data_IF_976505211084
#
_entry.id   IF_976505211084
#
_cell.length_a   1.000
_cell.length_b   1.000
_cell.length_c   1.000
_cell.angle_alpha   90.00
_cell.angle_beta   90.00
_cell.angle_gamma   90.00
#
_symmetry.space_group_name_H-M   'P 1'
#
loop_
_entity.id
_entity.type
_entity.pdbx_description
1 polymer ?
#
# COMPACT_ATOMS: atom_id res chain seq x y z
N UNK A 1 14.88 15.16 -13.10
CA UNK A 1 13.89 14.85 -14.33
C UNK A 1 13.17 14.06 -12.90
N UNK A 2 11.99 14.80 -11.98
CA UNK A 2 10.70 13.93 -11.51
C UNK A 2 10.11 13.33 -12.55
N UNK A 3 10.23 11.87 -12.38
CA UNK A 3 9.15 10.92 -12.58
C UNK A 3 7.61 11.12 -12.74
N UNK A 4 6.53 11.25 -13.31
CA UNK A 4 5.96 12.04 -12.80
C UNK A 4 4.71 10.64 -12.50
N UNK A 5 4.29 10.99 -11.04
CA UNK A 5 3.94 9.60 -10.21
C UNK A 5 2.64 8.91 -11.49
N UNK A 6 2.95 7.42 -11.41
CA UNK A 6 2.13 6.45 -12.34
C UNK A 6 0.63 6.53 -11.53
N UNK A 7 0.52 6.34 -10.22
CA UNK A 7 -0.64 6.80 -9.69
C UNK A 7 -0.52 7.14 -8.33
N UNK A 8 -1.95 8.16 -7.80
CA UNK A 8 -1.59 8.34 -6.73
C UNK A 8 -3.17 8.14 -6.16
N UNK A 9 -3.02 8.08 -4.48
CA UNK A 9 -3.79 8.17 -3.58
C UNK A 9 -4.20 8.85 -2.97
N UNK A 10 -5.63 9.68 -3.30
CA UNK A 10 -6.22 10.68 -2.61
C UNK A 10 -7.56 10.56 -2.10
N UNK A 11 -8.05 10.62 -1.11
CA UNK A 11 -9.46 10.65 -0.81
C UNK A 11 -10.04 9.34 -0.52
N UNK A 12 -9.14 8.20 -0.45
CA UNK A 12 -9.33 6.43 -0.30
C UNK A 12 -9.60 6.37 -1.82
N UNK A 13 -9.38 7.23 -2.54
CA UNK A 13 -9.28 6.55 -4.00
C UNK A 13 -7.38 6.70 -4.70
N UNK A 14 -7.91 5.75 -5.33
CA UNK A 14 -5.99 5.21 -6.46
C UNK A 14 -6.55 6.07 -7.61
N UNK A 15 -6.01 6.92 -8.12
CA UNK A 15 -5.89 7.33 -9.75
C UNK A 15 -4.93 6.95 -10.46
N UNK A 16 -4.99 6.61 -11.62
CA UNK A 16 -3.46 6.51 -12.78
C UNK A 16 -3.18 8.19 -12.94
N UNK A 17 -2.17 8.25 -13.61
CA UNK A 17 -1.42 9.67 -14.39
C UNK A 17 -2.84 10.14 -15.59
N UNK A 18 -3.65 9.73 -15.86
CA UNK A 18 -4.48 10.05 -16.72
C UNK A 18 -6.03 10.24 -15.64
N UNK A 19 -6.01 10.15 -14.77
CA UNK A 19 -6.48 10.37 -13.52
C UNK A 19 -7.83 9.20 -13.43
N UNK A 20 -8.21 8.14 -14.03
CA UNK A 20 -8.72 7.49 -14.35
C UNK A 20 -8.45 6.82 -12.61
N UNK A 21 -10.23 6.07 -12.54
CA UNK A 21 -9.83 5.36 -10.79
C UNK A 21 -9.75 3.98 -11.35
N UNK A 22 -8.47 3.67 -10.37
CA UNK A 22 -7.78 2.25 -10.46
C UNK A 22 -8.75 1.47 -9.27
N UNK A 23 -8.61 1.82 -8.24
CA UNK A 23 -9.36 1.51 -6.88
C UNK A 23 -9.90 2.38 -6.16
N UNK A 24 -11.06 1.99 -5.09
CA UNK A 24 -11.51 2.97 -3.98
C UNK A 24 -12.01 2.39 -2.86
N UNK A 25 -11.58 2.76 -1.88
CA UNK A 25 -11.55 2.35 -0.37
C UNK A 25 -12.78 2.66 0.16
N UNK A 26 -14.00 2.14 0.52
CA UNK A 26 -15.37 2.33 0.95
C UNK A 26 -15.73 1.35 2.13
N UNK A 27 -16.08 1.24 3.45
CA UNK A 27 -16.18 0.79 4.54
C UNK A 27 -15.39 -1.09 4.89
N UNK A 28 -14.13 -0.42 4.86
CA UNK A 28 -13.24 -1.14 5.08
C UNK A 28 -13.05 -2.73 3.77
N UNK A 29 -13.42 -2.46 2.57
CA UNK A 29 -13.20 -2.88 1.55
C UNK A 29 -12.58 -1.56 0.43
N UNK A 30 -11.79 -2.48 -0.52
CA UNK A 30 -11.38 -1.93 -1.77
C UNK A 30 -11.82 -2.44 -2.91
N UNK A 31 -12.17 -1.62 -3.83
CA UNK A 31 -13.00 -2.10 -5.33
C UNK A 31 -11.99 -1.66 -5.81
N UNK A 32 -11.49 -3.00 -6.77
CA UNK A 32 -10.92 -2.60 -7.60
C UNK A 32 -11.20 -3.75 -9.20
N UNK A 33 -11.96 -2.32 -10.53
CA UNK A 33 -12.82 -2.88 -11.24
C UNK A 33 -13.88 -3.46 -10.30
N UNK A 34 -14.15 -5.27 -10.92
CA UNK A 34 -15.20 -6.05 -10.60
C UNK A 34 -14.03 -7.33 -9.25
N UNK A 35 -13.37 -6.29 -8.44
CA UNK A 35 -12.74 -6.94 -7.62
C UNK A 35 -12.67 -6.51 -6.49
N UNK A 36 -12.83 -7.18 -5.20
CA UNK A 36 -12.66 -6.67 -3.82
C UNK A 36 -12.04 -7.12 -2.93
N UNK A 37 -11.53 -6.60 -2.32
CA UNK A 37 -10.73 -6.90 -1.25
C UNK A 37 -10.83 -6.59 0.12
N UNK A 38 -11.53 -7.22 1.21
CA UNK A 38 -11.97 -6.60 2.87
C UNK A 38 -10.56 -6.66 3.14
N UNK A 39 -10.15 -5.06 3.80
CA UNK A 39 -9.17 -4.67 4.78
C UNK A 39 -9.39 -5.21 6.34
N UNK A 40 -8.11 -5.52 6.57
CA UNK A 40 -8.59 -5.79 8.13
C UNK A 40 -6.77 -5.36 8.74
N UNK A 41 -7.01 -3.73 9.76
CA UNK A 41 -5.84 -3.73 10.10
C UNK A 41 -6.09 -3.39 11.73
N UNK A 42 -4.77 -3.98 12.37
CA UNK A 42 -4.42 -4.26 13.57
C UNK A 42 -3.02 -3.07 13.87
N UNK A 43 -3.19 -2.12 14.47
CA UNK A 43 -2.28 -1.20 15.05
C UNK A 43 -1.82 -0.94 16.27
N UNK A 44 -0.78 -0.89 16.78
CA UNK A 44 -0.20 -1.24 18.02
C UNK A 44 1.14 -0.26 18.70
N UNK A 45 1.52 0.08 19.36
CA UNK A 45 2.75 1.10 19.65
C UNK A 45 3.72 0.56 19.16
N UNK A 46 3.97 -1.06 18.84
CA UNK A 46 5.13 -1.18 18.38
C UNK A 46 5.06 -2.46 17.43
N UNK A 47 3.71 -2.61 16.83
CA UNK A 47 2.89 -3.78 15.74
C UNK A 47 2.03 -2.87 14.84
N UNK A 48 2.21 -3.40 13.63
CA UNK A 48 1.41 -3.00 12.73
C UNK A 48 1.11 -4.33 12.27
N UNK A 49 -0.40 -4.97 11.90
CA UNK A 49 -0.60 -6.02 11.02
C UNK A 49 -2.20 -5.26 10.01
N UNK A 50 -1.78 -6.18 8.68
CA UNK A 50 -2.63 -5.79 7.57
C UNK A 50 -3.19 -6.92 7.26
N UNK A 51 -4.39 -7.44 6.79
CA UNK A 51 -4.80 -8.18 6.01
C UNK A 51 -5.89 -7.55 4.86
N UNK A 52 -5.37 -8.12 3.90
CA UNK A 52 -6.61 -8.49 2.63
C UNK A 52 -7.20 -9.93 2.65
N UNK A 53 -8.56 -10.03 2.54
CA UNK A 53 -8.99 -10.79 1.87
C UNK A 53 -9.93 -10.75 0.46
N UNK A 54 -9.67 -11.51 -1.26
CA UNK A 54 -10.36 -11.33 -1.94
C UNK A 54 -11.39 -12.18 -1.79
N UNK A 55 -12.25 -12.21 -2.76
CA UNK A 55 -13.50 -12.91 -2.70
C UNK A 55 -13.58 -13.99 -3.18
N UNK A 56 -12.35 -14.85 -3.31
CA UNK A 56 -12.15 -16.18 -3.85
C UNK A 56 -10.93 -16.66 -2.24
N UNK A 57 -11.11 -15.93 -1.23
CA UNK A 57 -10.54 -16.36 -0.05
C UNK A 57 -8.83 -15.85 0.04
N UNK A 58 -8.24 -15.62 -1.33
CA UNK A 58 -7.23 -15.70 -1.48
C UNK A 58 -6.38 -13.98 -0.38
N UNK A 59 -5.79 -14.61 0.16
CA UNK A 59 -5.23 -13.81 1.66
C UNK A 59 -3.83 -13.16 1.42
N UNK A 60 -3.86 -11.52 1.50
CA UNK A 60 -2.61 -10.68 1.39
C UNK A 60 -2.08 -10.28 2.82
N UNK A 61 -1.07 -10.23 3.29
CA UNK A 61 -0.96 -10.22 4.78
C UNK A 61 0.10 -8.45 4.43
N UNK A 62 0.58 -8.20 5.03
CA UNK A 62 1.64 -7.60 5.70
C UNK A 62 2.20 -6.89 7.30
N UNK A 63 3.06 -6.76 7.44
CA UNK A 63 3.23 -6.32 9.25
C UNK A 63 4.56 -5.98 9.28
N UNK A 64 5.01 -4.90 9.96
CA UNK A 64 6.01 -4.64 10.65
C UNK A 64 7.01 -5.48 10.79
N UNK A 65 8.03 -5.14 10.38
CA UNK A 65 9.77 -5.84 10.74
C UNK A 65 10.10 -5.13 11.84
N UNK A 66 10.42 -5.81 13.09
CA UNK A 66 10.90 -4.88 14.26
C UNK A 66 9.73 -4.17 15.21
N UNK A 67 10.28 -3.13 15.79
CA UNK A 67 9.74 -2.28 16.58
C UNK A 67 8.59 -0.99 15.97
N UNK A 68 9.14 -0.60 14.90
CA UNK A 68 8.61 0.36 13.98
C UNK A 68 8.13 -0.08 12.66
N UNK A 69 7.27 1.62 12.25
CA UNK A 69 6.82 0.94 10.84
C UNK A 69 8.16 0.96 9.37
N UNK A 70 8.82 1.51 10.37
CA UNK A 70 10.28 1.52 9.17
C UNK A 70 10.70 0.53 7.68
N UNK A 71 10.23 -0.85 8.17
CA UNK A 71 10.13 -1.94 7.27
C UNK A 71 9.09 -2.74 6.95
N UNK A 72 8.22 -2.93 6.12
CA UNK A 72 7.30 -3.55 6.13
C UNK A 72 7.66 -4.95 5.17
N UNK A 73 7.51 -6.09 5.70
CA UNK A 73 6.76 -7.48 5.42
C UNK A 73 5.85 -7.44 4.69
N UNK A 74 5.77 -8.11 3.26
CA UNK A 74 4.25 -8.42 2.80
C UNK A 74 4.36 -9.94 2.42
N UNK A 75 3.28 -10.76 2.05
CA UNK A 75 3.20 -11.78 1.52
C UNK A 75 1.66 -12.02 0.76
N UNK A 76 1.76 -11.89 -0.94
CA UNK A 76 1.03 -12.17 -1.71
C UNK A 76 0.73 -13.67 -2.03
N UNK A 77 0.13 -14.64 -1.94
CA UNK A 77 0.28 -16.17 -2.13
C UNK A 77 1.79 -16.19 -2.37
N UNK A 78 2.18 -16.75 -3.03
CA UNK A 78 3.72 -16.69 -3.13
C UNK A 78 4.75 -16.23 -3.17
N UNK A 79 4.15 -14.70 -3.22
CA UNK A 79 5.23 -13.36 -3.75
C UNK A 79 5.34 -13.14 -2.84
N UNK A 80 6.90 -12.45 -1.99
CA UNK A 80 7.14 -11.93 -1.03
C UNK A 80 8.00 -10.47 -1.48
N UNK A 81 7.50 -9.46 -0.54
CA UNK A 81 7.71 -8.46 -0.56
C UNK A 81 8.51 -7.85 0.55
N UNK A 82 9.14 -7.11 0.59
CA UNK A 82 9.78 -5.78 1.47
C UNK A 82 9.57 -4.37 0.97
N UNK A 83 8.92 -3.42 2.17
CA UNK A 83 8.53 -2.23 2.01
C UNK A 83 9.26 -1.37 3.15
N UNK A 84 10.69 -0.66 2.72
CA UNK A 84 11.53 -0.14 3.67
C UNK A 84 11.37 1.27 3.15
N UNK A 85 11.56 2.09 4.03
CA UNK A 85 11.47 3.95 4.07
C UNK A 85 13.00 4.08 3.59
N UNK A 86 12.67 4.82 2.79
CA UNK A 86 14.37 5.40 2.45
C UNK A 86 15.37 6.38 3.65
N UNK A 87 13.85 6.87 4.32
CA UNK A 87 14.65 7.44 5.15
C UNK A 87 13.76 7.67 6.60
N UNK A 88 14.33 7.87 7.77
CA UNK A 88 13.21 8.14 8.63
C UNK A 88 12.47 9.32 8.69
N UNK A 89 12.95 11.05 8.32
CA UNK A 89 12.34 11.52 8.00
C UNK A 89 11.57 11.96 6.75
N UNK A 90 11.91 11.29 5.78
CA UNK A 90 10.81 11.33 4.26
C UNK A 90 10.25 9.95 4.57
N UNK A 91 8.87 10.33 4.78
CA UNK A 91 8.07 8.92 3.98
C UNK A 91 7.95 8.56 2.80
N UNK A 92 8.91 8.05 2.28
CA UNK A 92 9.15 7.63 0.95
C UNK A 92 9.35 6.32 0.96
N UNK A 93 8.73 5.36 0.24
CA UNK A 93 9.40 3.79 0.90
C UNK A 93 10.05 2.95 -1.04
N UNK A 94 10.82 1.89 -0.62
CA UNK A 94 11.23 1.12 -1.87
C UNK A 94 10.37 -0.11 -1.68
N UNK A 95 9.74 -0.48 -2.25
CA UNK A 95 8.83 -1.58 -2.71
C UNK A 95 9.61 -2.83 -2.98
N UNK A 96 10.05 -3.92 -2.57
CA UNK A 96 10.71 -4.71 -3.43
C UNK A 96 10.09 -6.18 -3.36
N UNK A 97 10.50 -6.59 -4.34
CA UNK A 97 10.16 -8.69 -4.76
C UNK A 97 11.71 -9.00 -4.99
N UNK A 98 11.96 -10.18 -4.74
CA UNK A 98 12.79 -10.83 -4.75
C UNK A 98 14.32 -9.95 -4.87
N UNK A 99 14.27 -8.83 -4.01
CA UNK A 99 15.54 -7.86 -3.76
C UNK A 99 15.43 -7.13 -5.55
N UNK A 100 14.47 -7.04 -6.16
CA UNK A 100 14.34 -6.35 -7.35
C UNK A 100 13.21 -4.91 -7.16
N UNK A 101 13.43 -3.38 -6.87
CA UNK A 101 12.55 -2.50 -6.73
C UNK A 101 11.35 -2.56 -8.19
N UNK A 102 10.30 -3.06 -7.22
CA UNK A 102 8.89 -2.95 -8.69
C UNK A 102 8.09 -1.53 -8.34
N UNK A 103 8.38 -1.29 -6.71
CA UNK A 103 7.37 0.33 -7.15
C UNK A 103 8.50 1.08 -6.20
N UNK A 104 8.03 2.39 -6.09
CA UNK A 104 8.50 3.73 -4.70
C UNK A 104 7.22 4.08 -4.46
N UNK A 105 7.24 4.74 -3.42
CA UNK A 105 6.13 5.58 -2.83
C UNK A 105 6.34 6.22 -2.14
N UNK A 106 5.89 7.59 -2.70
CA UNK A 106 6.00 8.82 -1.36
C UNK A 106 4.34 9.34 -0.96
N UNK A 107 4.85 9.76 0.34
CA UNK A 107 3.48 10.31 0.92
C UNK A 107 3.51 11.77 0.95
N UNK A 108 2.57 12.70 0.89
CA UNK A 108 2.63 13.73 1.26
C UNK A 108 1.47 14.34 1.46
N UNK A 109 1.53 14.84 3.25
CA UNK A 109 -0.12 14.91 3.78
C UNK A 109 -0.63 13.72 3.77
N UNK A 110 -2.10 13.83 3.15
CA UNK A 110 -3.20 13.05 3.01
C UNK A 110 -2.76 12.20 1.60
N UNK A 111 -2.13 12.32 1.21
CA UNK A 111 -2.00 11.56 -0.28
C UNK A 111 -0.53 10.62 -0.67
N UNK A 112 -0.77 9.64 -1.26
CA UNK A 112 0.50 8.97 -1.09
C UNK A 112 0.65 8.43 -3.19
N UNK A 113 1.86 8.99 -3.79
CA UNK A 113 2.17 9.19 -5.24
C UNK A 113 2.92 7.65 -4.98
N UNK A 114 2.68 6.74 -6.43
CA UNK A 114 3.39 5.53 -6.17
C UNK A 114 4.27 5.72 -7.98
N UNK A 115 5.47 5.45 -7.89
CA UNK A 115 6.16 5.40 -9.53
C UNK A 115 7.14 4.42 -9.61
N UNK A 116 7.55 4.29 -11.16
CA UNK A 116 8.46 3.56 -11.52
C UNK A 116 7.55 1.89 -11.03
N UNK A 117 6.09 1.57 -11.24
CA UNK A 117 5.78 0.32 -11.68
C UNK A 117 6.50 -1.03 -12.79
N UNK A 118 7.13 -1.78 -12.21
CA UNK A 118 7.49 -2.73 -12.93
C UNK A 118 6.70 -4.45 -12.64
N UNK A 119 5.90 -4.71 -13.30
CA UNK A 119 5.91 -6.64 -13.23
C UNK A 119 5.50 -6.34 -11.94
N UNK A 120 4.39 -5.27 -11.62
CA UNK A 120 3.85 -5.18 -10.35
C UNK A 120 1.96 -6.04 -10.10
N UNK A 121 1.69 -7.11 -9.79
CA UNK A 121 0.30 -7.68 -10.12
C UNK A 121 -0.43 -6.30 -9.74
N UNK A 122 -1.61 -5.89 -10.21
CA UNK A 122 -2.68 -5.42 -9.53
C UNK A 122 -3.05 -4.68 -8.47
N UNK A 123 -3.54 -6.40 -7.72
CA UNK A 123 -3.91 -6.49 -6.80
C UNK A 123 -3.26 -6.50 -5.86
N UNK A 124 -1.55 -6.92 -5.81
CA UNK A 124 -0.76 -6.85 -5.06
C UNK A 124 -0.30 -4.94 -5.09
N UNK A 125 0.03 -4.58 -5.75
CA UNK A 125 0.01 -3.13 -6.21
C UNK A 125 -1.00 -2.35 -5.22
N UNK A 126 -2.37 -2.81 -5.58
CA UNK A 126 -3.07 -1.63 -4.88
C UNK A 126 -2.93 -1.95 -3.29
N UNK A 127 -3.00 -3.64 -2.82
CA UNK A 127 -3.17 -3.92 -1.49
C UNK A 127 -1.76 -3.23 -0.81
N UNK A 128 -0.37 -3.06 -1.27
CA UNK A 128 0.54 -3.00 -0.66
C UNK A 128 0.61 -1.49 -0.66
N UNK A 129 0.25 -0.78 -1.51
CA UNK A 129 0.14 0.50 -1.31
C UNK A 129 -0.77 1.13 -0.73
N UNK A 130 -1.77 0.83 -0.56
CA UNK A 130 -2.96 0.72 0.41
C UNK A 130 -2.20 0.67 1.83
N UNK A 131 -1.64 0.13 1.96
CA UNK A 131 -1.21 -0.38 3.45
C UNK A 131 0.02 1.01 3.70
N UNK A 132 0.90 1.44 2.66
CA UNK A 132 1.47 2.68 3.21
C UNK A 132 0.81 3.52 3.64
N UNK A 133 -0.13 3.66 2.66
CA UNK A 133 -1.05 5.13 3.06
C UNK A 133 -1.68 5.05 4.43
N UNK A 134 -1.99 4.02 5.26
CA UNK A 134 -2.40 3.48 6.28
C UNK A 134 -1.33 4.17 7.77
N UNK A 135 -0.22 3.93 7.03
CA UNK A 135 1.58 3.88 7.84
C UNK A 135 1.91 5.10 7.79
N UNK A 136 1.47 5.96 6.88
CA UNK A 136 2.66 7.01 6.49
C UNK A 136 1.62 8.31 5.89
N UNK A 137 0.77 8.28 5.30
CA UNK A 137 -0.48 9.19 4.88
C UNK A 137 -1.67 9.01 5.65
N UNK A 138 -2.25 8.58 6.54
CA UNK A 138 -3.06 8.32 7.16
C UNK A 138 -4.07 9.27 7.48
N UNK A 139 -4.92 9.58 6.54
CA UNK A 139 -6.54 10.20 6.53
C UNK A 139 -6.93 10.52 7.83
N UNK A 140 -7.50 11.59 7.83
CA UNK A 140 -8.84 11.69 8.93
C UNK A 140 -9.95 10.66 9.20
N UNK A 141 -10.06 10.00 8.49
CA UNK A 141 -11.24 8.79 8.25
C UNK A 141 -10.74 7.57 7.81
N UNK A 142 -9.28 7.05 7.85
CA UNK A 142 -8.85 5.74 8.12
C UNK A 142 -8.94 5.86 10.15
N UNK A 143 -10.29 4.46 10.17
CA UNK A 143 -9.88 3.90 11.00
C UNK A 143 -9.31 2.95 11.07
N UNK A 144 -8.10 2.83 11.94
CA UNK A 144 -7.50 1.74 12.76
C UNK A 144 -8.07 1.35 13.75
N UNK A 145 -8.67 0.29 13.87
CA UNK A 145 -9.10 -0.38 15.19
C UNK A 145 -8.32 -1.17 15.76
#
# INVERSE_FOLDING_TARGET
>A
MSQQPTWVWEDNVLRDHEGTVVAQVRADVIFIGEHRLLVESTSGPCSFRLRFTAENGEMITMRNVGFTVSSLAAVCADRRYTLDRVSPLRKERTIRRDGRVVARVAAHRTSLTVSGMHEFPLLDAVALTWGCVLVDAPGRNVRIS
#
